data_IF_086957917555
#
_entry.id   IF_086957917555
#
_cell.length_a   1.000
_cell.length_b   1.000
_cell.length_c   1.000
_cell.angle_alpha   90.00
_cell.angle_beta   90.00
_cell.angle_gamma   90.00
#
_symmetry.space_group_name_H-M   'P 1'
#
loop_
_entity.id
_entity.type
_entity.pdbx_description
1 polymer ?
#
# COMPACT_ATOMS: atom_id res chain seq x y z
N UNK A 1 -10.14 9.37 5.61
CA UNK A 1 -10.11 7.47 5.26
C UNK A 1 -10.31 7.46 6.56
N UNK A 2 -10.67 5.95 6.85
CA UNK A 2 -10.22 4.98 7.98
C UNK A 2 -8.71 4.63 7.91
N UNK A 3 -8.30 4.70 9.15
CA UNK A 3 -6.47 4.62 9.12
C UNK A 3 -6.35 3.52 10.36
N UNK A 4 -7.11 2.66 11.05
CA UNK A 4 -6.86 1.98 12.25
C UNK A 4 -7.86 0.90 12.21
N UNK A 5 -7.25 -0.10 12.46
CA UNK A 5 -7.96 -1.89 12.73
C UNK A 5 -7.35 -2.58 13.60
N UNK A 6 -8.36 -3.51 13.74
CA UNK A 6 -8.20 -4.48 14.76
C UNK A 6 -8.56 -5.63 13.75
N UNK A 7 -7.15 -6.90 13.97
CA UNK A 7 -7.63 -7.33 12.35
C UNK A 7 -7.74 -8.96 13.96
N UNK A 8 -8.92 -9.64 13.64
CA UNK A 8 -8.96 -10.91 13.94
C UNK A 8 -9.28 -12.13 13.10
N UNK A 9 -8.40 -13.05 12.63
CA UNK A 9 -8.78 -14.10 11.86
C UNK A 9 -8.50 -15.42 12.03
N UNK A 10 -8.86 -16.83 11.70
CA UNK A 10 -8.32 -18.18 11.78
C UNK A 10 -6.82 -18.38 11.16
N UNK A 11 -6.80 -19.50 11.04
CA UNK A 11 -5.54 -20.22 10.18
C UNK A 11 -5.96 -20.26 9.02
N UNK A 12 -5.34 -19.68 7.85
CA UNK A 12 -5.52 -19.57 6.71
C UNK A 12 -6.20 -18.67 6.08
N UNK A 13 -6.98 -17.80 6.97
CA UNK A 13 -7.35 -16.55 6.42
C UNK A 13 -5.95 -15.28 6.73
N UNK A 14 -6.27 -14.32 6.19
CA UNK A 14 -5.24 -12.86 6.04
C UNK A 14 -5.93 -12.38 4.38
N UNK A 15 -4.76 -11.22 4.32
CA UNK A 15 -5.33 -10.81 3.19
C UNK A 15 -4.59 -10.51 1.80
N UNK A 16 -5.10 -10.69 1.01
CA UNK A 16 -3.96 -11.17 -0.59
C UNK A 16 -3.30 -10.20 -1.03
N UNK A 17 -2.52 -10.22 -1.96
CA UNK A 17 -1.72 -9.55 -2.22
C UNK A 17 -1.76 -7.85 -2.79
N UNK A 18 -1.70 -6.79 -2.41
CA UNK A 18 -1.78 -5.61 -2.53
C UNK A 18 -0.96 -4.52 -2.49
N UNK A 19 -1.23 -3.57 -2.63
CA UNK A 19 -0.48 -2.14 -2.05
C UNK A 19 -1.12 -1.24 -1.43
N UNK A 20 -0.94 -0.87 -0.22
CA UNK A 20 -1.74 -0.03 0.49
C UNK A 20 -2.35 0.92 0.23
N UNK A 21 -3.75 1.82 0.39
CA UNK A 21 -3.95 2.96 -0.68
C UNK A 21 -3.74 4.02 -0.49
N UNK A 22 -3.86 5.03 -0.87
CA UNK A 22 -3.21 6.27 -0.73
C UNK A 22 -1.73 6.25 -0.74
N UNK A 23 -1.47 5.72 -0.86
CA UNK A 23 0.41 5.35 -0.85
C UNK A 23 0.89 5.56 0.56
N UNK A 24 -0.01 5.05 1.57
CA UNK A 24 0.13 5.37 3.10
C UNK A 24 1.21 4.12 3.03
N UNK A 25 2.21 4.66 4.55
CA UNK A 25 2.50 3.90 4.98
C UNK A 25 1.54 2.95 5.95
N UNK A 26 2.38 1.68 6.56
CA UNK A 26 1.84 1.01 7.68
C UNK A 26 2.37 0.24 8.81
N UNK A 27 1.90 -0.07 9.87
CA UNK A 27 2.40 -0.82 10.74
C UNK A 27 1.88 -1.73 11.39
N UNK A 28 2.02 -2.91 11.57
CA UNK A 28 1.07 -4.31 11.91
C UNK A 28 1.65 -4.49 13.07
N UNK A 29 1.19 -4.74 14.45
CA UNK A 29 1.28 -5.76 15.70
C UNK A 29 0.52 -6.27 15.56
N UNK A 30 0.82 -7.89 16.08
CA UNK A 30 0.64 -9.05 16.14
C UNK A 30 0.56 -8.90 17.73
N UNK A 31 -0.51 -9.32 18.60
CA UNK A 31 -0.83 -9.26 19.52
C UNK A 31 -0.58 -10.69 20.56
N UNK A 32 -1.72 -11.80 19.22
CA UNK A 32 -1.91 -12.90 19.56
C UNK A 32 -1.93 -13.68 18.00
N UNK A 33 -1.02 -15.02 17.95
CA UNK A 33 -0.51 -15.58 17.50
C UNK A 33 0.52 -15.67 16.21
N UNK A 34 0.68 -15.95 14.74
CA UNK A 34 1.21 -15.72 14.42
C UNK A 34 0.60 -15.47 12.85
N UNK A 35 1.49 -14.30 11.75
CA UNK A 35 1.34 -14.09 10.61
C UNK A 35 2.57 -14.27 9.57
N UNK A 36 2.35 -15.25 8.50
CA UNK A 36 3.57 -15.06 7.57
C UNK A 36 3.20 -13.67 6.64
N UNK A 37 4.22 -13.40 6.15
CA UNK A 37 4.16 -11.96 5.31
C UNK A 37 5.19 -12.51 3.98
N UNK A 38 4.97 -12.12 3.07
CA UNK A 38 5.65 -11.56 1.77
C UNK A 38 5.57 -10.59 0.80
N UNK A 39 6.81 -9.70 1.32
CA UNK A 39 6.50 -8.29 0.86
C UNK A 39 7.76 -7.90 -0.67
N UNK A 40 7.27 -7.55 -1.73
CA UNK A 40 8.08 -7.27 -3.12
C UNK A 40 8.29 -5.79 -3.05
N UNK A 41 9.38 -5.74 -3.69
CA UNK A 41 9.95 -4.16 -3.98
C UNK A 41 8.88 -3.95 -4.98
N UNK A 42 8.79 -1.95 -4.74
CA UNK A 42 8.05 -1.64 -5.38
C UNK A 42 7.79 -1.67 -6.92
N UNK A 43 9.44 -1.69 -7.43
CA UNK A 43 9.77 -1.95 -8.89
C UNK A 43 9.53 -3.84 -9.73
N UNK A 44 8.64 -4.15 -9.05
CA UNK A 44 8.45 -5.45 -9.38
C UNK A 44 7.41 -5.80 -10.57
N UNK A 45 7.34 -6.67 -11.23
CA UNK A 45 6.69 -6.58 -12.30
C UNK A 45 5.06 -7.38 -11.74
N UNK A 46 3.91 -6.61 -11.46
CA UNK A 46 3.00 -6.80 -10.81
C UNK A 46 2.16 -8.52 -11.09
N UNK A 47 1.99 -8.37 -12.12
CA UNK A 47 1.88 -9.54 -13.44
C UNK A 47 2.55 -10.72 -12.89
N UNK A 48 3.85 -10.57 -12.83
CA UNK A 48 4.90 -11.79 -12.64
C UNK A 48 4.62 -12.49 -10.90
N UNK A 49 3.86 -11.66 -9.90
CA UNK A 49 3.44 -11.89 -9.03
C UNK A 49 1.97 -12.32 -8.24
N UNK A 50 1.17 -12.50 -9.19
CA UNK A 50 -0.05 -12.45 -9.30
C UNK A 50 -0.88 -11.47 -9.08
N UNK A 51 -0.49 -10.42 -8.98
CA UNK A 51 -1.40 -9.12 -8.62
C UNK A 51 -1.80 -8.17 -10.19
N UNK A 52 -2.38 -8.81 -11.16
CA UNK A 52 -3.14 -8.66 -11.89
C UNK A 52 -4.01 -7.18 -12.22
N UNK A 53 -4.03 -6.25 -12.13
CA UNK A 53 -4.67 -4.80 -12.24
C UNK A 53 -5.72 -5.02 -12.84
N UNK A 54 -6.06 -5.95 -13.87
CA UNK A 54 -7.51 -6.50 -14.38
C UNK A 54 -8.15 -7.22 -13.91
N UNK A 55 -7.47 -8.15 -12.91
CA UNK A 55 -8.62 -8.83 -12.17
C UNK A 55 -8.67 -9.03 -10.38
N UNK A 56 -9.32 -9.60 -9.78
CA UNK A 56 -9.92 -9.58 -8.58
C UNK A 56 -8.37 -9.77 -8.25
N UNK A 57 -8.36 -9.23 -6.49
CA UNK A 57 -7.32 -9.79 -5.79
C UNK A 57 -7.21 -11.41 -5.69
N UNK A 58 -6.51 -12.13 -5.36
CA UNK A 58 -6.72 -13.32 -5.24
C UNK A 58 -6.20 -13.63 -3.60
N UNK A 59 -7.18 -14.24 -2.72
CA UNK A 59 -7.28 -14.29 -1.39
C UNK A 59 -5.40 -15.19 -0.96
N UNK A 60 -5.46 -14.98 0.04
CA UNK A 60 -3.88 -14.64 1.16
C UNK A 60 -3.67 -15.81 0.83
N UNK A 61 -4.40 -17.32 1.41
CA UNK A 61 -4.14 -18.83 1.02
C UNK A 61 -3.95 -19.47 -0.39
N UNK A 62 -5.02 -18.93 -1.32
CA UNK A 62 -4.41 -18.98 -2.47
C UNK A 62 -3.66 -18.63 -3.04
N UNK A 63 -3.17 -17.47 -2.74
CA UNK A 63 -2.36 -16.62 -3.29
C UNK A 63 -0.42 -17.56 -2.90
N UNK A 64 -0.45 -18.30 -1.38
CA UNK A 64 0.65 -18.47 -0.84
C UNK A 64 0.53 -19.93 -1.38
N UNK A 65 -0.25 -20.77 -1.85
CA UNK A 65 -0.84 -22.19 -2.41
C UNK A 65 -0.05 -22.06 -4.39
N UNK A 66 -0.47 -20.81 -4.19
CA UNK A 66 -0.11 -20.85 -6.53
C UNK A 66 1.42 -20.43 -6.75
N UNK A 67 1.54 -19.10 -5.92
CA UNK A 67 2.58 -17.64 -6.43
C UNK A 67 4.34 -18.37 -5.45
N UNK A 68 3.74 -18.23 -4.30
CA UNK A 68 4.84 -18.28 -3.12
C UNK A 68 6.13 -19.00 -4.04
N UNK A 69 6.02 -20.37 -4.19
CA UNK A 69 7.04 -20.96 -4.48
C UNK A 69 7.89 -20.82 -5.94
N UNK A 70 6.81 -20.08 -6.85
CA UNK A 70 7.61 -19.42 -7.85
C UNK A 70 8.49 -18.04 -7.80
N UNK A 71 7.78 -17.10 -6.61
CA UNK A 71 8.81 -16.22 -6.29
C UNK A 71 9.80 -16.52 -5.41
N UNK A 72 10.34 -17.42 -4.45
CA UNK A 72 11.01 -17.89 -3.75
C UNK A 72 11.72 -18.70 -4.49
N UNK A 73 12.18 -18.73 -5.98
CA UNK A 73 12.40 -20.17 -6.24
C UNK A 73 13.97 -19.61 -6.61
N UNK A 74 15.22 -20.11 -6.33
CA UNK A 74 16.25 -19.55 -6.62
C UNK A 74 16.72 -18.95 -7.94
N UNK A 75 16.24 -18.90 -8.72
CA UNK A 75 16.07 -18.47 -10.60
C UNK A 75 15.11 -17.37 -10.31
N UNK A 76 14.63 -16.62 -9.27
CA UNK A 76 13.94 -15.48 -9.57
C UNK A 76 14.70 -14.56 -9.73
N UNK A 77 13.94 -13.61 -10.16
CA UNK A 77 15.12 -12.07 -10.27
C UNK A 77 15.45 -11.66 -9.12
N UNK A 78 16.79 -11.48 -8.99
CA UNK A 78 17.36 -10.55 -7.84
C UNK A 78 16.92 -9.30 -7.46
N UNK A 79 16.33 -8.56 -8.39
CA UNK A 79 16.32 -7.35 -7.95
C UNK A 79 14.75 -7.24 -7.79
N UNK A 80 13.85 -8.25 -7.80
CA UNK A 80 12.78 -8.42 -7.43
C UNK A 80 12.99 -9.67 -5.93
N UNK A 81 13.85 -9.64 -6.16
CA UNK A 81 13.74 -10.80 -4.12
C UNK A 81 12.80 -10.10 -3.45
N UNK A 82 11.80 -10.93 -2.87
CA UNK A 82 10.81 -10.62 -2.08
C UNK A 82 11.59 -10.68 -0.33
N UNK A 83 11.34 -9.93 0.74
CA UNK A 83 11.24 -9.72 1.98
C UNK A 83 10.31 -11.49 2.28
N UNK A 84 10.40 -11.92 3.12
CA UNK A 84 9.74 -12.79 4.15
C UNK A 84 9.51 -12.59 5.31
N UNK A 85 8.89 -12.57 6.14
CA UNK A 85 8.88 -12.46 7.45
C UNK A 85 7.90 -13.64 8.15
N UNK A 86 8.36 -13.91 9.24
CA UNK A 86 7.64 -14.45 10.24
C UNK A 86 7.23 -13.81 11.36
N UNK A 87 6.24 -13.42 11.75
CA UNK A 87 6.08 -12.48 12.58
C UNK A 87 5.41 -13.56 13.94
N UNK A 88 5.70 -13.18 14.86
CA UNK A 88 5.88 -13.66 16.39
C UNK A 88 4.54 -12.82 17.16
N UNK A 89 4.39 -12.96 18.42
CA UNK A 89 3.40 -12.24 19.11
C UNK A 89 4.44 -11.50 19.58
N UNK A 90 4.07 -10.08 19.91
CA UNK A 90 4.46 -8.63 20.74
C UNK A 90 5.52 -7.89 19.49
N UNK A 91 5.64 -8.51 18.22
CA UNK A 91 6.18 -7.68 16.84
C UNK A 91 5.89 -7.11 16.20
N UNK A 92 6.26 -6.06 15.78
CA UNK A 92 5.52 -5.30 14.73
C UNK A 92 6.71 -4.97 13.50
N UNK A 93 5.52 -5.33 12.33
CA UNK A 93 5.95 -5.54 11.08
C UNK A 93 5.71 -3.74 10.59
N UNK A 94 6.91 -3.35 10.00
CA UNK A 94 6.86 -1.98 9.04
C UNK A 94 6.77 -2.20 7.53
N UNK A 95 5.60 -1.77 7.10
CA UNK A 95 5.10 -1.98 5.17
C UNK A 95 5.30 -0.17 4.67
N UNK A 96 6.46 -0.17 4.12
CA UNK A 96 6.71 1.00 3.30
C UNK A 96 5.80 1.18 2.27
N UNK A 97 5.14 2.62 2.12
CA UNK A 97 4.32 3.10 0.81
C UNK A 97 5.00 2.40 -0.38
N UNK A 98 3.47 1.68 -0.83
CA UNK A 98 3.94 0.82 -2.16
C UNK A 98 4.78 -0.12 -2.65
N UNK A 99 4.82 -0.97 -1.48
CA UNK A 99 5.34 -2.18 -2.10
C UNK A 99 4.15 -3.35 -1.13
N UNK A 100 3.86 -4.14 -2.47
CA UNK A 100 3.20 -4.93 -2.60
C UNK A 100 3.38 -6.24 -1.79
N UNK A 101 2.50 -6.61 -1.09
CA UNK A 101 2.43 -7.21 0.37
C UNK A 101 1.41 -8.53 0.11
N UNK A 102 1.51 -9.35 1.05
CA UNK A 102 0.84 -10.57 1.41
C UNK A 102 0.51 -10.89 2.80
N UNK A 103 -0.36 -11.58 3.29
CA UNK A 103 -0.14 -12.15 4.75
C UNK A 103 -1.35 -13.22 4.90
N UNK A 104 -0.78 -14.21 5.36
CA UNK A 104 -1.48 -15.24 6.00
C UNK A 104 -1.08 -15.64 7.17
N UNK A 105 -2.34 -15.95 8.27
CA UNK A 105 -2.85 -15.89 9.50
C UNK A 105 -2.39 -17.67 9.55
N UNK A 106 -0.98 -17.77 9.87
CA UNK A 106 -0.98 -19.14 10.56
C UNK A 106 -1.58 -20.02 11.71
N UNK A 107 -2.77 -19.16 12.63
CA UNK A 107 -3.44 -19.74 13.62
C UNK A 107 -4.45 -19.10 13.80
N UNK A 108 -5.34 -18.83 15.07
CA UNK A 108 -6.12 -17.48 15.30
C UNK A 108 -4.72 -16.49 15.73
N UNK A 109 -5.71 -15.52 15.26
CA UNK A 109 -4.57 -14.13 14.95
C UNK A 109 -5.26 -12.54 15.26
N UNK A 110 -4.80 -12.58 16.40
CA UNK A 110 -5.05 -11.10 16.77
C UNK A 110 -4.15 -9.78 16.81
N UNK A 111 -4.33 -8.95 15.87
CA UNK A 111 -3.61 -7.90 15.42
C UNK A 111 -3.97 -6.53 15.33
N UNK A 112 -3.12 -5.40 15.50
CA UNK A 112 -3.79 -3.71 14.99
C UNK A 112 -2.64 -3.58 14.17
N UNK A 113 -3.19 -2.92 13.01
CA UNK A 113 -2.55 -1.67 12.15
C UNK A 113 -3.19 -0.40 11.99
N UNK A 114 -2.26 0.10 11.80
CA UNK A 114 -2.65 1.74 11.54
C UNK A 114 -1.83 2.07 10.19
N UNK A 115 -2.61 2.85 8.84
CA UNK A 115 -2.37 3.65 7.99
C UNK A 115 -1.99 4.72 8.26
N UNK A 116 -0.50 5.44 7.80
CA UNK A 116 -0.39 6.94 8.30
C UNK A 116 0.45 7.64 6.71
N UNK A 117 0.24 8.64 7.33
CA UNK A 117 0.94 9.49 6.28
C UNK A 117 2.21 10.17 6.70
N UNK A 118 3.86 9.98 6.82
CA UNK A 118 5.06 10.67 7.55
C UNK A 118 5.82 11.17 6.46
N UNK A 119 6.57 12.57 7.08
CA UNK A 119 7.31 12.71 6.32
C UNK A 119 8.64 12.05 6.17
N UNK A 120 8.80 11.57 7.64
CA UNK A 120 10.35 10.92 7.81
C UNK A 120 10.37 9.71 7.03
N UNK A 121 9.39 9.02 6.98
CA UNK A 121 9.54 7.88 5.48
C UNK A 121 9.46 8.04 4.28
N UNK A 122 8.12 8.92 4.20
CA UNK A 122 8.43 9.27 2.74
C UNK A 122 9.31 10.50 1.99
N UNK A 123 9.55 11.39 3.18
CA UNK A 123 9.90 12.60 2.28
C UNK A 123 9.14 13.17 1.35
N UNK A 124 9.60 14.47 1.03
CA UNK A 124 8.80 14.83 0.18
C UNK A 124 8.53 14.50 -1.04
N UNK A 125 8.80 13.86 -1.63
CA UNK A 125 8.79 13.19 -3.10
C UNK A 125 7.58 12.15 -2.58
N UNK A 126 7.72 11.29 -1.64
CA UNK A 126 6.67 10.52 -1.83
C UNK A 126 5.31 10.76 -1.02
N UNK A 127 5.39 12.59 0.17
CA UNK A 127 4.28 12.89 -0.01
C UNK A 127 3.84 13.42 -1.18
N UNK A 128 4.54 14.06 -1.81
CA UNK A 128 4.15 14.48 -3.44
C UNK A 128 3.16 13.40 -4.10
N UNK A 129 3.78 11.93 -4.20
CA UNK A 129 3.20 11.27 -4.78
C UNK A 129 1.35 10.97 -4.22
N UNK A 130 1.61 10.72 -2.73
CA UNK A 130 0.15 10.76 -1.70
C UNK A 130 -0.27 11.71 -2.31
N UNK A 131 -0.28 12.75 -2.29
CA UNK A 131 -1.41 13.99 -2.74
C UNK A 131 -1.86 13.90 -3.69
N UNK A 132 -1.10 13.05 -4.83
CA UNK A 132 -1.96 12.97 -6.38
C UNK A 132 -2.79 12.13 -5.95
N UNK A 133 -2.75 10.69 -5.42
CA UNK A 133 -3.51 9.73 -5.35
C UNK A 133 -4.90 10.49 -4.24
N UNK A 134 -4.47 11.30 -2.87
CA UNK A 134 -5.44 11.54 -2.52
C UNK A 134 -6.15 12.88 -3.75
N UNK A 135 -6.10 13.28 -3.78
CA UNK A 135 -6.30 14.19 -5.10
C UNK A 135 -7.17 13.67 -6.30
N UNK A 136 -6.64 12.48 -6.74
CA UNK A 136 -7.55 11.76 -7.65
C UNK A 136 -9.03 10.61 -6.68
N UNK A 137 -8.55 10.15 -5.77
CA UNK A 137 -9.55 9.53 -5.48
C UNK A 137 -10.53 10.29 -4.35
N UNK A 138 -9.85 10.96 -3.16
CA UNK A 138 -10.82 11.74 -1.87
C UNK A 138 -10.79 13.21 -2.30
N UNK A 139 -11.37 13.41 -3.19
CA UNK A 139 -10.71 15.27 -3.92
C UNK A 139 -10.95 16.51 -2.54
N UNK A 140 -12.66 16.49 -2.50
CA UNK A 140 -12.92 16.84 -0.73
C UNK A 140 -12.31 16.49 0.69
N UNK A 141 -11.66 15.70 0.81
CA UNK A 141 -10.65 15.17 1.24
C UNK A 141 -9.40 16.25 1.39
N UNK A 142 -9.35 16.03 -0.02
CA UNK A 142 -7.54 16.75 -0.21
C UNK A 142 -7.68 18.26 -0.01
N UNK A 143 -8.84 18.82 -0.55
CA UNK A 143 -8.73 20.37 -0.29
C UNK A 143 -8.97 20.70 1.31
N UNK A 144 -9.67 20.15 2.15
CA UNK A 144 -9.63 20.61 3.69
C UNK A 144 -8.43 19.96 3.81
N UNK A 145 -7.67 18.96 3.76
CA UNK A 145 -5.99 18.87 4.38
C UNK A 145 -5.22 19.51 3.96
N UNK A 146 -5.38 20.00 2.56
CA UNK A 146 -4.36 20.71 2.26
C UNK A 146 -4.62 22.43 2.83
N UNK A 147 -5.43 22.82 3.05
CA UNK A 147 -5.56 24.18 3.64
C UNK A 147 -5.13 24.09 5.73
N UNK A 148 -5.57 22.92 6.34
CA UNK A 148 -5.18 22.21 7.28
C UNK A 148 -3.73 22.27 7.07
N UNK A 149 -2.73 22.01 5.90
CA UNK A 149 -1.06 21.40 6.05
C UNK A 149 -0.91 23.18 5.86
N UNK A 150 -1.44 23.87 5.15
CA UNK A 150 -0.96 25.44 5.03
C UNK A 150 -0.95 26.45 6.26
N UNK A 151 -1.84 26.08 7.17
CA UNK A 151 -1.96 26.46 8.91
C UNK A 151 -1.05 25.97 9.59
N UNK A 152 -0.69 24.92 9.89
CA UNK A 152 -0.16 23.69 10.28
C UNK A 152 0.83 23.33 10.40
N UNK A 153 1.40 23.10 8.91
CA UNK A 153 2.51 22.66 8.48
C UNK A 153 3.09 22.94 6.88
N UNK A 154 2.73 24.55 6.72
CA UNK A 154 3.41 25.13 5.96
C UNK A 154 4.90 24.21 5.21
N UNK A 155 5.63 24.06 5.86
CA UNK A 155 7.06 23.09 5.63
C UNK A 155 6.44 22.22 4.35
N UNK A 156 5.56 21.60 4.71
CA UNK A 156 5.09 20.24 4.24
C UNK A 156 3.98 20.75 3.05
N UNK A 157 3.17 21.62 3.15
CA UNK A 157 2.09 22.39 2.04
C UNK A 157 2.34 22.60 1.06
N UNK A 158 3.83 22.95 0.71
CA UNK A 158 4.56 23.25 -0.95
C UNK A 158 4.72 22.20 -1.58
N UNK A 159 4.75 20.58 -0.79
CA UNK A 159 4.69 19.66 -1.59
C UNK A 159 3.33 18.89 -1.67
N UNK A 160 2.47 19.39 -1.27
CA UNK A 160 0.87 19.59 -1.55
C UNK A 160 0.60 20.16 -3.08
N UNK A 161 0.83 20.39 -3.94
CA UNK A 161 0.95 21.27 -4.88
C UNK A 161 0.24 20.82 -6.00
N UNK A 162 -0.71 21.54 -6.52
CA UNK A 162 -1.29 20.94 -8.11
C UNK A 162 0.18 21.47 -8.96
N UNK A 163 0.17 20.59 -10.24
CA UNK A 163 1.32 20.99 -11.21
C UNK A 163 0.82 22.19 -12.16
N UNK A 164 -0.27 22.68 -12.10
CA UNK A 164 -0.56 23.27 -12.94
C UNK A 164 -0.20 24.90 -12.45
N UNK A 165 -0.25 25.40 -11.41
CA UNK A 165 0.56 26.65 -11.21
C UNK A 165 2.02 26.84 -11.61
N UNK A 166 2.75 26.01 -12.63
CA UNK A 166 3.80 25.91 -13.09
C UNK A 166 4.32 26.25 -14.58
N UNK A 167 3.40 26.12 -15.21
CA UNK A 167 3.31 26.21 -16.91
C UNK A 167 2.78 26.43 -17.45
N UNK A 168 1.85 28.04 -17.86
CA UNK A 168 1.40 28.85 -19.56
C UNK A 168 2.83 28.30 -20.50
N UNK A 169 2.83 27.39 -21.20
CA UNK A 169 3.69 26.89 -21.99
C UNK A 169 3.58 25.53 -22.71
N UNK A 170 2.79 25.54 -23.39
CA UNK A 170 2.35 23.98 -24.07
C UNK A 170 3.14 22.91 -24.63
N UNK A 171 2.74 21.69 -24.35
CA UNK A 171 2.22 20.73 -25.32
C UNK A 171 1.57 19.66 -25.01
N UNK A 172 0.76 19.65 -25.52
CA UNK A 172 -0.54 18.13 -25.55
C UNK A 172 0.27 17.25 -25.15
N UNK A 173 0.02 15.91 -24.20
CA UNK A 173 -0.17 14.99 -24.38
C UNK A 173 -1.45 14.48 -24.22
N UNK A 174 -2.27 13.73 -24.73
CA UNK A 174 -3.21 13.33 -24.53
C UNK A 174 -3.43 11.62 -23.97
N UNK A 175 -3.95 11.86 -22.54
CA UNK A 175 -4.21 10.73 -21.86
C UNK A 175 -6.13 10.58 -21.97
N UNK A 176 -5.72 9.36 -22.67
CA UNK A 176 -7.55 8.84 -22.85
C UNK A 176 -8.11 8.56 -21.57
N UNK A 177 -9.28 9.05 -21.12
CA UNK A 177 -10.77 8.53 -20.35
C UNK A 177 -10.37 6.96 -20.33
N UNK A 178 -10.52 6.51 -19.30
CA UNK A 178 -10.89 5.49 -18.43
C UNK A 178 -11.33 5.64 -17.53
N UNK A 179 -12.65 5.80 -17.38
CA UNK A 179 -12.99 5.60 -15.71
C UNK A 179 -12.82 4.48 -14.32
N UNK A 180 -12.21 4.11 -13.95
CA UNK A 180 -12.28 2.76 -13.16
C UNK A 180 -13.14 3.55 -12.29
N UNK A 181 -13.78 2.82 -11.67
CA UNK A 181 -15.01 2.53 -10.81
C UNK A 181 -14.28 1.80 -9.61
N UNK A 182 -13.30 2.46 -8.82
CA UNK A 182 -12.65 2.00 -7.73
C UNK A 182 -13.40 1.70 -6.28
N UNK A 183 -14.73 1.44 -5.75
CA UNK A 183 -15.53 1.29 -5.34
C UNK A 183 -15.22 0.06 -4.61
N UNK A 184 -13.80 -0.43 -4.80
CA UNK A 184 -14.02 -2.42 -4.05
C UNK A 184 -12.45 -2.71 -3.95
N UNK A 185 -11.99 -1.58 -3.23
CA UNK A 185 -10.26 -2.33 -2.75
C UNK A 185 -9.97 -2.61 -1.39
N UNK A 186 -10.21 -3.60 -0.49
CA UNK A 186 -9.21 -4.30 0.48
C UNK A 186 -9.94 -3.40 1.84
N UNK A 187 -11.19 -2.93 2.39
CA UNK A 187 -11.75 -3.09 3.64
C UNK A 187 -10.92 -4.24 4.43
N UNK A 188 -9.90 -4.61 4.99
CA UNK A 188 -10.24 -5.91 5.88
C UNK A 188 -11.24 -6.34 6.52
#
# INVERSE_FOLDING_TARGET
>A
PPYRWILIGPARSGTGLHVDPLLTDAWVTVLEGRKRWILFPPAVDRRAIGMDPDRPQIPSSIWFRNWYKRCTDKHWPKEWTPVEVLQEPGETVFVPAGWPHAVLNLEMTVAVTHNYASEAAMGKEGLRKMWWEVVEMEPAFAARWRRAMQKHRPDLAAALVDEEEGGKGGSSISMKEEGRDISKRATV
#
